data_IF_288114291532
#
_entry.id   IF_288114291532
#
_cell.length_a   1.000
_cell.length_b   1.000
_cell.length_c   1.000
_cell.angle_alpha   90.00
_cell.angle_beta   90.00
_cell.angle_gamma   90.00
#
_symmetry.space_group_name_H-M   'P 1'
#
loop_
_entity.id
_entity.type
_entity.pdbx_description
1 polymer ?
#
# COMPACT_ATOMS: atom_id res chain seq x y z
N UNK A 1 -6.60 -22.68 4.44
CA UNK A 1 -6.25 -22.11 3.63
C UNK A 1 -6.65 -20.15 4.05
N UNK A 2 -7.43 -20.35 4.98
CA UNK A 2 -7.48 -19.29 5.58
C UNK A 2 -6.46 -18.64 6.16
N UNK A 3 -6.72 -19.69 7.56
CA UNK A 3 -5.27 -19.91 8.75
C UNK A 3 -3.74 -19.60 8.24
N UNK A 4 -3.63 -20.15 7.08
CA UNK A 4 -2.26 -20.26 6.27
C UNK A 4 -1.84 -18.53 5.61
N UNK A 5 -2.88 -17.84 5.08
CA UNK A 5 -3.19 -16.64 4.37
C UNK A 5 -3.08 -15.71 5.91
N UNK A 6 -3.80 -16.04 7.12
CA UNK A 6 -3.86 -14.79 8.15
C UNK A 6 -2.34 -15.35 8.62
N UNK A 7 -2.06 -16.54 9.00
CA UNK A 7 -0.30 -16.63 9.57
C UNK A 7 0.52 -15.80 8.62
N UNK A 8 1.01 -15.53 7.05
CA UNK A 8 1.46 -15.23 6.53
C UNK A 8 1.25 -13.46 6.30
N UNK A 9 0.38 -13.04 6.64
CA UNK A 9 -0.08 -11.48 6.92
C UNK A 9 0.46 -11.52 8.28
N UNK A 10 0.31 -12.08 9.18
CA UNK A 10 0.84 -11.62 10.77
C UNK A 10 2.67 -11.71 10.57
N UNK A 11 2.66 -12.57 9.89
CA UNK A 11 4.34 -12.18 9.62
C UNK A 11 4.82 -11.11 8.94
N UNK A 12 4.41 -11.19 7.66
CA UNK A 12 4.55 -9.93 6.84
C UNK A 12 4.15 -9.00 8.03
N UNK A 13 3.53 -8.47 8.80
CA UNK A 13 3.32 -7.76 9.79
C UNK A 13 4.71 -7.16 10.90
N UNK A 14 5.11 -8.26 11.09
CA UNK A 14 6.54 -8.57 12.25
C UNK A 14 7.60 -8.51 10.89
N UNK A 15 7.63 -9.00 10.37
CA UNK A 15 8.88 -8.45 9.08
C UNK A 15 9.04 -6.85 9.35
N UNK A 16 7.26 -5.84 8.84
CA UNK A 16 7.52 -5.00 8.59
C UNK A 16 8.19 -3.82 10.36
N UNK A 17 7.20 -4.33 11.30
CA UNK A 17 8.05 -3.73 12.39
C UNK A 17 9.53 -4.08 13.02
N UNK A 18 10.13 -5.30 12.80
CA UNK A 18 11.74 -5.09 13.21
C UNK A 18 12.16 -4.59 12.06
N UNK A 19 12.24 -4.35 10.83
CA UNK A 19 12.43 -3.48 9.66
C UNK A 19 12.76 -2.10 9.93
N UNK A 20 11.55 -1.39 10.42
CA UNK A 20 11.31 -0.59 11.17
C UNK A 20 12.62 0.80 10.65
N UNK A 21 13.56 0.30 11.50
CA UNK A 21 14.99 0.90 11.75
C UNK A 21 15.74 1.21 10.34
N UNK A 22 15.21 0.78 9.05
CA UNK A 22 16.33 0.49 7.89
C UNK A 22 15.12 0.71 6.88
N UNK A 23 13.89 1.19 7.23
CA UNK A 23 12.79 0.90 6.09
C UNK A 23 12.82 2.17 5.11
N UNK A 24 13.22 3.12 5.33
CA UNK A 24 13.95 4.46 4.55
C UNK A 24 15.13 4.25 3.93
N UNK A 25 16.19 2.97 4.22
CA UNK A 25 16.84 2.97 3.09
C UNK A 25 16.86 2.66 1.67
N UNK A 26 15.35 1.82 1.42
CA UNK A 26 15.08 1.69 -0.02
C UNK A 26 14.47 3.17 -0.63
N UNK A 27 14.50 4.03 0.15
CA UNK A 27 13.92 5.32 -0.28
C UNK A 27 14.70 6.36 -0.62
N UNK A 28 16.14 6.48 -0.35
CA UNK A 28 17.56 7.16 -0.20
C UNK A 28 17.51 6.87 -1.82
N UNK A 29 17.93 8.46 -2.61
CA UNK A 29 18.30 8.73 -3.59
C UNK A 29 17.30 8.52 -4.59
N UNK A 30 15.74 8.01 -4.51
CA UNK A 30 14.55 7.94 -5.12
C UNK A 30 14.18 9.56 -5.51
N UNK A 31 13.70 9.83 -6.49
CA UNK A 31 12.73 11.05 -6.55
C UNK A 31 11.46 10.52 -6.88
N UNK A 32 10.62 10.44 -6.60
CA UNK A 32 9.09 9.63 -6.51
C UNK A 32 8.02 10.66 -6.65
N UNK A 33 8.83 11.72 -6.03
CA UNK A 33 7.90 12.94 -5.79
C UNK A 33 6.56 13.38 -6.89
N UNK A 34 7.43 13.15 -8.48
CA UNK A 34 6.13 13.53 -9.74
C UNK A 34 5.45 12.84 -10.08
N UNK A 35 5.70 11.79 -9.67
CA UNK A 35 4.67 10.43 -9.53
C UNK A 35 3.35 10.68 -8.70
N UNK A 36 3.12 11.71 -7.53
CA UNK A 36 2.31 11.65 -6.54
C UNK A 36 1.50 13.14 -7.54
N UNK A 37 2.25 13.94 -8.15
CA UNK A 37 1.60 15.23 -8.85
C UNK A 37 0.54 14.77 -9.92
N UNK A 38 0.82 13.80 -10.38
CA UNK A 38 0.19 13.69 -11.51
C UNK A 38 -1.22 12.54 -11.22
N UNK A 39 -1.46 12.12 -9.72
CA UNK A 39 -2.38 11.86 -9.18
C UNK A 39 -3.62 12.72 -8.55
N UNK A 40 -4.90 12.47 -8.93
CA UNK A 40 -6.41 13.61 -8.67
C UNK A 40 -5.83 13.20 -7.01
N UNK A 41 -5.27 13.87 -6.51
CA UNK A 41 -5.39 13.46 -5.09
C UNK A 41 -5.92 14.64 -4.34
N UNK A 42 -6.97 14.73 -3.74
CA UNK A 42 -7.68 16.41 -3.01
C UNK A 42 -8.29 15.85 -1.74
N UNK A 43 -8.82 16.89 -1.07
CA UNK A 43 -10.17 16.41 -0.12
C UNK A 43 -9.50 15.92 1.03
N UNK A 44 -10.50 14.82 1.85
CA UNK A 44 -10.17 14.28 2.80
C UNK A 44 -9.33 12.54 2.12
N UNK A 45 -8.47 13.06 2.83
CA UNK A 45 -7.74 11.39 2.14
C UNK A 45 -7.33 10.46 2.91
N UNK A 46 -7.68 8.82 2.79
CA UNK A 46 -7.10 8.04 3.79
C UNK A 46 -6.09 7.93 3.17
N UNK A 47 -4.72 6.97 3.77
CA UNK A 47 -3.65 6.69 2.91
C UNK A 47 -3.45 5.29 4.28
N UNK A 48 -3.77 4.08 2.98
CA UNK A 48 -3.30 3.13 3.10
C UNK A 48 -2.01 2.60 3.89
N UNK A 49 -1.58 1.63 4.35
CA UNK A 49 -0.13 1.24 4.98
C UNK A 49 0.71 2.33 4.84
N UNK A 50 0.24 3.37 5.71
CA UNK A 50 1.55 4.47 5.61
C UNK A 50 2.62 4.24 5.56
N UNK A 51 3.31 3.18 5.82
CA UNK A 51 4.71 2.96 6.94
C UNK A 51 5.54 3.83 7.34
N UNK A 52 6.75 4.24 7.07
CA UNK A 52 7.50 5.47 8.20
C UNK A 52 6.30 6.86 7.54
N UNK A 53 5.43 7.12 6.58
CA UNK A 53 5.08 8.11 6.29
C UNK A 53 5.63 9.23 5.47
N UNK A 54 6.53 8.31 4.40
CA UNK A 54 7.57 8.55 2.99
C UNK A 54 6.37 9.77 2.11
N UNK A 55 5.22 8.96 1.81
CA UNK A 55 4.08 9.95 0.76
C UNK A 55 3.50 10.88 1.80
N UNK A 56 3.09 10.29 3.07
CA UNK A 56 2.14 11.65 4.11
C UNK A 56 2.32 12.76 3.83
N UNK A 57 3.43 13.26 3.70
CA UNK A 57 3.87 15.00 3.65
C UNK A 57 3.26 15.52 2.61
N UNK A 58 3.64 14.54 1.43
CA UNK A 58 2.99 15.12 0.06
C UNK A 58 1.27 14.97 -0.50
N UNK A 59 1.07 14.21 0.66
CA UNK A 59 -0.79 13.35 0.45
C UNK A 59 -1.05 15.17 1.56
N UNK A 60 -0.38 15.59 2.39
CA UNK A 60 -0.85 16.64 3.45
C UNK A 60 -1.08 17.56 2.83
N UNK A 61 0.19 17.98 1.88
CA UNK A 61 -0.21 19.64 1.22
C UNK A 61 -0.92 19.69 0.24
N UNK A 62 -1.77 18.49 -0.36
CA UNK A 62 -3.26 18.72 -1.34
C UNK A 62 -3.81 18.63 -0.46
N UNK A 63 -4.21 17.92 0.48
CA UNK A 63 -5.26 17.20 1.29
C UNK A 63 -5.78 18.41 1.92
N UNK A 64 -7.15 18.49 2.49
CA UNK A 64 -8.12 18.99 3.18
C UNK A 64 -7.52 18.05 4.80
N UNK A 65 -7.65 17.02 4.74
CA UNK A 65 -6.67 16.01 5.72
C UNK A 65 -6.68 14.78 5.54
N UNK A 66 -5.80 14.58 6.33
CA UNK A 66 -4.85 13.03 6.29
C UNK A 66 -5.52 12.32 7.40
N UNK A 67 -6.09 11.18 6.98
CA UNK A 67 -5.90 9.84 7.68
C UNK A 67 -4.74 8.82 7.49
N UNK A 68 -4.21 8.05 8.14
CA UNK A 68 -2.93 7.21 7.59
C UNK A 68 -3.18 6.33 8.98
N UNK A 69 -2.98 4.99 8.06
CA UNK A 69 -3.32 3.74 8.87
C UNK A 69 -1.92 3.16 8.39
N UNK A 70 -1.61 2.10 9.85
CA UNK A 70 -0.50 1.31 9.51
C UNK A 70 -0.47 0.70 10.66
N UNK A 71 -0.37 -0.94 10.30
CA UNK A 71 -0.16 -1.78 11.59
C UNK A 71 1.07 -1.89 12.66
N UNK A 72 2.41 -1.52 12.21
CA UNK A 72 3.25 -1.79 12.65
C UNK A 72 3.85 -0.16 13.39
N UNK A 73 3.11 -0.71 15.11
CA UNK A 73 3.44 1.00 15.77
C UNK A 73 4.79 1.62 15.97
N UNK A 74 5.82 0.67 15.26
CA UNK A 74 7.64 1.10 15.04
C UNK A 74 7.44 1.96 13.92
N UNK A 75 6.71 1.93 13.12
CA UNK A 75 6.66 2.73 11.71
C UNK A 75 5.78 3.79 11.66
N UNK A 76 5.07 3.91 12.71
CA UNK A 76 4.11 4.60 12.69
C UNK A 76 4.77 6.06 13.79
N UNK A 77 5.33 5.39 14.96
CA UNK A 77 6.70 6.16 15.28
C UNK A 77 7.08 7.55 14.47
N UNK A 78 7.69 6.42 13.33
CA UNK A 78 8.67 7.02 12.36
C UNK A 78 7.97 7.95 11.90
N UNK A 79 6.80 7.70 11.60
CA UNK A 79 5.97 8.19 10.46
C UNK A 79 5.23 9.61 11.45
N UNK A 80 5.02 9.60 12.29
CA UNK A 80 4.63 10.98 13.25
C UNK A 80 5.65 11.71 13.70
N UNK A 81 6.92 11.36 13.72
CA UNK A 81 8.03 11.96 13.90
C UNK A 81 8.15 12.97 12.30
N UNK A 82 8.52 12.43 10.89
CA UNK A 82 7.95 12.95 9.88
C UNK A 82 7.44 14.10 9.15
N UNK A 83 6.50 13.76 9.56
CA UNK A 83 4.88 14.81 9.27
C UNK A 83 4.84 15.78 10.72
N UNK A 84 5.80 15.75 11.74
CA UNK A 84 5.55 16.67 12.78
C UNK A 84 4.88 18.16 12.34
N UNK A 85 3.76 18.60 13.02
CA UNK A 85 3.18 19.89 12.84
C UNK A 85 1.95 20.00 11.61
N UNK A 86 2.14 19.01 11.22
CA UNK A 86 0.91 18.38 9.01
C UNK A 86 -0.21 17.94 10.28
N UNK A 87 -1.52 18.44 9.56
CA UNK A 87 -2.78 18.08 10.45
C UNK A 87 -2.75 16.11 9.63
N UNK A 88 -2.23 15.88 10.69
CA UNK A 88 -2.53 14.06 10.02
C UNK A 88 -3.04 13.21 11.16
N UNK A 89 -3.97 12.37 10.78
CA UNK A 89 -4.08 11.68 11.84
C UNK A 89 -3.66 10.20 11.59
N UNK A 90 -3.01 9.69 12.66
CA UNK A 90 -2.66 8.08 12.61
C UNK A 90 -3.52 7.25 13.60
N UNK A 91 -3.48 6.21 12.36
CA UNK A 91 -3.96 5.08 13.40
C UNK A 91 -3.67 3.79 13.08
N UNK A 92 -3.26 2.77 14.54
CA UNK A 92 -2.81 1.90 14.50
C UNK A 92 -4.17 0.40 14.09
N UNK A 93 -3.58 0.11 12.91
CA UNK A 93 -4.79 -1.05 12.18
C UNK A 93 -3.86 -1.80 11.38
N UNK A 94 -4.54 -2.91 11.42
CA UNK A 94 -4.38 -4.10 10.32
C UNK A 94 -5.03 -3.41 8.94
N UNK A 95 -4.80 -2.78 7.70
CA UNK A 95 -5.58 -2.50 6.96
C UNK A 95 -7.40 -4.17 6.59
N UNK A 96 -6.80 -4.83 6.69
CA UNK A 96 -7.21 -5.90 6.37
C UNK A 96 -8.78 -6.18 7.23
N UNK A 97 -8.51 -5.67 8.58
CA UNK A 97 -9.48 -5.96 9.77
C UNK A 97 -10.23 -4.49 10.04
N UNK A 98 -9.51 -3.19 9.56
CA UNK A 98 -9.90 -2.07 9.29
C UNK A 98 -11.23 -1.95 8.92
N UNK A 99 -12.43 -1.12 9.51
CA UNK A 99 -13.53 -0.40 9.04
C UNK A 99 -14.03 0.54 8.74
N UNK A 100 -14.22 1.87 7.68
CA UNK A 100 -14.28 2.72 7.27
C UNK A 100 -15.44 3.30 8.41
N UNK A 101 -15.06 4.10 9.34
CA UNK A 101 -16.09 4.97 10.28
C UNK A 101 -16.66 6.15 9.09
N UNK A 102 -15.58 6.70 8.39
CA UNK A 102 -16.25 8.06 7.67
C UNK A 102 -15.95 6.92 6.02
N UNK A 103 -16.12 8.05 4.90
CA UNK A 103 -15.64 8.03 3.80
C UNK A 103 -15.10 9.34 3.16
N UNK A 104 -14.26 9.06 2.55
CA UNK A 104 -12.86 10.10 2.15
C UNK A 104 -13.09 10.08 0.68
N UNK A 105 -12.40 11.75 0.19
CA UNK A 105 -12.76 11.98 -1.24
C UNK A 105 -11.31 11.39 -2.39
N UNK A 106 -10.29 10.79 -1.38
CA UNK A 106 -9.15 10.04 -2.34
C UNK A 106 -8.57 9.04 -1.40
N UNK A 107 -8.99 7.57 -1.84
CA UNK A 107 -7.97 6.48 -0.94
C UNK A 107 -6.47 6.24 -1.61
N UNK A 108 -5.70 6.46 -0.74
CA UNK A 108 -4.60 6.46 -1.77
C UNK A 108 -2.96 5.12 -1.04
N UNK A 109 -2.48 4.62 -1.66
CA UNK A 109 -1.54 3.33 -1.27
C UNK A 109 -0.69 3.34 -2.07
N UNK A 110 0.55 3.09 -1.15
CA UNK A 110 2.06 2.94 -2.23
C UNK A 110 2.54 1.91 -1.61
N UNK A 111 3.21 1.26 -2.31
CA UNK A 111 3.71 -0.17 -2.16
C UNK A 111 3.05 -1.00 -1.54
N UNK A 112 1.88 -1.22 -1.63
CA UNK A 112 0.92 -2.05 -0.80
C UNK A 112 0.10 -3.02 -1.48
N UNK A 113 0.13 -3.00 -2.62
CA UNK A 113 -0.70 -3.56 -3.06
C UNK A 113 -0.37 -5.38 -3.84
N UNK A 114 1.14 -5.10 -3.99
CA UNK A 114 1.68 -6.05 -3.89
C UNK A 114 1.85 -6.95 -2.76
N UNK A 115 1.44 -6.64 -1.77
CA UNK A 115 1.32 -7.49 -0.46
C UNK A 115 0.14 -7.65 -0.06
N UNK A 116 -1.08 -7.56 -0.96
CA UNK A 116 -2.40 -8.01 -0.81
C UNK A 116 -1.99 -9.30 -1.29
N UNK A 117 -2.67 -10.31 -0.39
CA UNK A 117 -2.77 -12.12 -0.91
C UNK A 117 -4.23 -11.59 -1.60
N UNK A 118 -3.53 -12.69 -2.91
CA UNK A 118 -5.26 -12.77 -4.07
C UNK A 118 -6.31 -13.07 -3.15
N UNK A 119 -6.21 -14.01 -2.35
CA UNK A 119 -7.60 -14.65 -1.65
C UNK A 119 -8.26 -13.45 -0.69
N UNK A 120 -7.39 -12.59 -0.73
CA UNK A 120 -7.94 -11.07 -0.18
C UNK A 120 -8.38 -9.48 -0.95
N UNK A 121 -7.82 -9.70 -2.28
CA UNK A 121 -7.62 -8.92 -3.50
C UNK A 121 -9.15 -8.68 -3.33
N UNK A 122 -10.40 -9.08 -3.68
CA UNK A 122 -11.39 -8.77 -3.42
C UNK A 122 -12.10 -8.15 -1.99
N UNK A 123 -12.12 -8.67 -1.07
CA UNK A 123 -12.36 -8.42 0.28
C UNK A 123 -11.77 -6.73 0.09
N UNK A 124 -9.86 -7.02 -0.15
CA UNK A 124 -9.41 -5.42 -0.08
C UNK A 124 -10.37 -4.27 -0.84
N UNK A 125 -10.57 -4.57 -1.95
CA UNK A 125 -11.60 -3.56 -2.92
C UNK A 125 -12.35 -3.41 -2.50
N UNK A 126 -13.33 -3.66 -1.82
CA UNK A 126 -14.48 -4.12 -1.36
C UNK A 126 -14.82 -3.14 0.12
N UNK A 127 -13.44 -3.23 0.80
CA UNK A 127 -13.30 -1.91 2.20
C UNK A 127 -12.68 -0.80 1.28
N UNK A 128 -11.94 -0.84 0.44
CA UNK A 128 -11.47 0.37 -0.51
C UNK A 128 -12.97 1.35 -0.58
N UNK A 129 -13.62 0.46 -1.70
CA UNK A 129 -15.05 0.99 -2.26
C UNK A 129 -15.62 1.75 -1.22
N UNK A 130 -15.87 0.88 0.19
CA UNK A 130 -16.73 1.28 1.20
C UNK A 130 -15.75 2.51 2.21
N UNK A 131 -14.85 3.04 1.78
CA UNK A 131 -14.01 4.07 2.23
C UNK A 131 -14.20 5.66 1.75
N UNK A 132 -14.79 5.08 0.29
CA UNK A 132 -14.81 6.27 -0.85
C UNK A 132 -15.68 6.65 -0.66
N UNK A 133 -15.96 8.19 -0.94
CA UNK A 133 -17.05 8.60 -1.18
C UNK A 133 -17.62 8.41 -2.64
N UNK A 134 -18.85 9.40 -2.64
CA UNK A 134 -19.46 9.05 -4.29
C UNK A 134 -18.70 10.10 -5.19
N UNK A 135 -18.12 9.87 -6.31
CA UNK A 135 -17.29 9.93 -7.10
C UNK A 135 -15.64 10.48 -6.64
N UNK A 136 -15.24 10.07 -5.87
CA UNK A 136 -13.95 9.99 -5.06
C UNK A 136 -13.03 9.41 -6.21
N UNK A 137 -11.34 9.49 -5.55
CA UNK A 137 -10.53 8.97 -6.10
C UNK A 137 -9.35 7.88 -5.36
N UNK A 138 -9.14 6.39 -5.99
CA UNK A 138 -8.54 5.94 -5.55
C UNK A 138 -7.37 5.65 -6.00
N UNK A 139 -5.94 6.05 -5.53
CA UNK A 139 -5.03 6.16 -6.12
C UNK A 139 -3.83 5.75 -5.90
N UNK A 140 -2.66 4.69 -6.16
CA UNK A 140 -1.77 3.93 -5.87
C UNK A 140 -0.49 4.16 -7.09
N UNK A 141 0.54 3.72 -6.49
CA UNK A 141 1.92 3.88 -6.82
C UNK A 141 2.34 2.13 -6.00
N UNK A 142 2.84 1.74 -7.04
CA UNK A 142 3.49 0.08 -6.36
C UNK A 142 4.52 -0.54 -7.73
N UNK A 143 4.70 -1.36 -7.04
CA UNK A 143 6.60 -2.20 -8.29
C UNK A 143 6.02 -2.75 -9.19
N UNK A 144 6.59 -3.02 -10.49
CA UNK A 144 6.13 -3.30 -11.53
C UNK A 144 6.43 -4.49 -11.72
N UNK A 145 5.80 -5.74 -12.76
CA UNK A 145 5.95 -7.06 -12.62
C UNK A 145 7.49 -7.35 -13.00
N UNK A 146 8.33 -6.61 -13.85
CA UNK A 146 9.38 -6.42 -13.81
C UNK A 146 10.80 -7.18 -13.06
N UNK A 147 10.32 -6.20 -11.44
CA UNK A 147 10.93 -6.61 -10.24
C UNK A 147 11.10 -7.98 -9.75
N UNK A 148 9.61 -8.78 -9.92
CA UNK A 148 9.74 -9.86 -10.13
C UNK A 148 10.91 -11.08 -10.11
N UNK A 149 11.55 -10.70 -11.30
CA UNK A 149 12.93 -11.12 -11.54
C UNK A 149 14.16 -11.29 -10.75
N UNK A 150 14.10 -10.27 -9.75
CA UNK A 150 15.19 -10.19 -8.74
C UNK A 150 14.65 -10.80 -7.59
N UNK A 151 13.41 -11.59 -7.77
CA UNK A 151 13.12 -11.86 -6.06
C UNK A 151 13.70 -13.15 -5.45
N UNK A 152 13.44 -13.45 -4.52
CA UNK A 152 13.42 -14.86 -3.68
C UNK A 152 12.20 -15.59 -3.42
N UNK A 153 11.63 -16.07 -4.64
CA UNK A 153 10.03 -16.38 -4.09
C UNK A 153 10.08 -17.94 -2.95
N UNK A 154 9.35 -17.88 -2.48
CA UNK A 154 8.88 -18.70 -1.24
C UNK A 154 8.34 -20.41 -2.36
N UNK A 155 8.66 -21.32 -2.19
CA UNK A 155 8.06 -22.79 -2.95
C UNK A 155 7.63 -23.30 -2.19
N UNK A 156 6.65 -24.14 -2.26
CA UNK A 156 5.77 -25.14 -1.96
C UNK A 156 4.68 -24.40 -0.78
N UNK A 157 4.34 -22.80 -1.61
CA UNK A 157 2.71 -22.53 -0.71
C UNK A 157 2.04 -22.09 -1.38
N UNK A 158 0.70 -21.92 -1.40
CA UNK A 158 -0.07 -21.44 -2.63
C UNK A 158 0.00 -19.64 -3.26
N UNK A 159 -0.02 -19.23 -1.70
CA UNK A 159 -0.08 -17.61 -1.95
C UNK A 159 1.21 -17.27 -1.63
N UNK A 160 1.18 -16.56 -3.11
CA UNK A 160 3.01 -16.03 -3.55
C UNK A 160 3.33 -14.92 -2.19
N UNK A 161 4.99 -15.45 -1.95
CA UNK A 161 5.65 -14.50 -1.01
C UNK A 161 6.99 -14.29 -1.42
N UNK A 162 7.98 -13.68 -0.73
CA UNK A 162 9.41 -13.80 -1.13
C UNK A 162 10.05 -14.05 0.35
N UNK A 163 11.24 -14.31 0.72
CA UNK A 163 12.02 -13.93 1.82
C UNK A 163 12.66 -13.12 2.13
N UNK A 164 12.14 -12.57 2.40
CA UNK A 164 12.75 -10.93 3.24
C UNK A 164 13.67 -11.08 4.50
N UNK A 165 15.43 -11.00 4.18
CA UNK A 165 16.25 -11.41 5.51
C UNK A 165 16.04 -9.84 6.63
N UNK A 166 16.57 -10.17 7.39
CA UNK A 166 16.70 -8.55 8.44
C UNK A 166 18.17 -8.76 8.67
N UNK A 167 18.82 -7.50 9.33
CA UNK A 167 20.20 -7.73 9.81
C UNK A 167 20.70 -8.63 10.90
N UNK A 168 20.13 -8.72 11.94
CA UNK A 168 20.24 -9.51 12.69
C UNK A 168 20.35 -11.51 12.58
N UNK A 169 19.60 -11.34 10.99
CA UNK A 169 19.99 -12.68 10.09
C UNK A 169 18.64 -13.57 10.36
N UNK A 170 17.84 -13.21 10.97
CA UNK A 170 16.09 -13.59 10.67
C UNK A 170 15.73 -13.53 9.24
N UNK A 171 14.79 -14.05 8.60
CA UNK A 171 13.87 -13.77 7.63
C UNK A 171 13.35 -13.84 7.87
N UNK A 172 11.86 -13.70 7.11
CA UNK A 172 10.86 -13.32 7.22
C UNK A 172 9.83 -13.90 5.34
N UNK A 173 8.73 -14.75 5.74
CA UNK A 173 7.61 -14.02 4.12
C UNK A 173 6.88 -12.45 4.27
N UNK A 174 7.17 -12.69 3.05
CA UNK A 174 6.38 -11.30 3.08
C UNK A 174 5.32 -11.54 1.50
N UNK A 175 4.26 -11.22 1.70
CA UNK A 175 3.18 -11.74 0.45
C UNK A 175 4.24 -10.76 -0.77
N UNK A 176 4.20 -11.23 -1.93
CA UNK A 176 4.67 -10.51 -3.03
C UNK A 176 3.67 -11.03 -4.07
N UNK A 177 2.83 -10.22 -4.60
CA UNK A 177 2.17 -10.24 -5.79
C UNK A 177 2.24 -9.14 -6.92
N UNK A 178 2.83 -9.53 -7.85
CA UNK A 178 3.08 -8.01 -8.98
C UNK A 178 1.71 -8.62 -9.89
N UNK A 179 1.93 -7.84 -10.11
CA UNK A 179 0.39 -7.56 -11.91
C UNK A 179 1.06 -6.80 -12.83
N UNK A 180 0.92 -7.11 -13.88
CA UNK A 180 0.88 -6.08 -15.57
C UNK A 180 -0.18 -5.31 -15.37
N UNK A 181 0.07 -4.03 -15.51
CA UNK A 181 -1.51 -2.71 -16.12
C UNK A 181 -2.50 -3.85 -16.76
N UNK A 182 -2.42 -4.66 -18.01
CA UNK A 182 -3.65 -4.94 -18.24
C UNK A 182 -4.22 -5.71 -17.17
N UNK A 183 -3.76 -6.55 -16.29
CA UNK A 183 -4.33 -7.81 -15.70
C UNK A 183 -4.87 -7.05 -14.43
N UNK A 184 -3.95 -5.77 -13.90
CA UNK A 184 -4.87 -5.52 -12.69
C UNK A 184 -5.89 -4.04 -13.45
N UNK A 185 -6.11 -4.31 -14.22
CA UNK A 185 -7.31 -3.26 -14.98
C UNK A 185 -8.23 -4.59 -14.82
N UNK A 186 -7.91 -5.91 -15.38
CA UNK A 186 -9.47 -6.54 -15.98
C UNK A 186 -9.52 -7.09 -14.59
N UNK A 187 -9.22 -7.22 -13.66
CA UNK A 187 -9.24 -7.71 -12.18
C UNK A 187 -10.21 -6.27 -11.74
N UNK A 188 -9.71 -5.29 -11.53
CA UNK A 188 -10.49 -4.35 -10.82
C UNK A 188 -11.95 -3.77 -12.16
N UNK A 189 -11.87 -4.25 -13.27
CA UNK A 189 -13.05 -4.47 -14.03
C UNK A 189 -14.01 -5.23 -13.64
N UNK A 190 -13.87 -6.54 -13.14
CA UNK A 190 -14.36 -7.59 -12.52
C UNK A 190 -14.94 -7.30 -11.46
N UNK A 191 -14.69 -6.23 -10.42
CA UNK A 191 -15.18 -6.16 -9.82
C UNK A 191 -16.05 -4.27 -9.00
N UNK A 192 -16.19 -3.86 -10.62
CA UNK A 192 -17.15 -2.81 -10.59
C UNK A 192 -16.07 -1.64 -10.34
N UNK A 193 -15.10 -1.73 -11.03
CA UNK A 193 -13.76 -0.47 -11.29
C UNK A 193 -13.86 -0.15 -12.54
N UNK A 194 -13.42 1.34 -12.64
CA UNK A 194 -13.00 2.03 -13.88
C UNK A 194 -11.57 2.29 -13.26
N UNK A 195 -10.78 1.62 -14.04
CA UNK A 195 -9.12 1.77 -13.61
C UNK A 195 -7.96 2.22 -15.14
N UNK A 196 -7.52 3.31 -14.81
CA UNK A 196 -6.28 3.76 -15.68
C UNK A 196 -5.07 3.28 -15.09
N UNK A 197 -4.29 2.59 -15.30
CA UNK A 197 -2.76 2.03 -14.87
C UNK A 197 -1.64 2.03 -15.98
N UNK A 198 -0.38 2.46 -15.74
CA UNK A 198 0.42 2.70 -16.55
C UNK A 198 1.93 2.52 -15.76
N UNK A 199 2.94 2.01 -16.32
CA UNK A 199 4.00 2.10 -15.92
C UNK A 199 4.80 3.21 -15.87
N UNK A 200 5.49 3.77 -15.19
CA UNK A 200 5.82 5.67 -15.41
C UNK A 200 7.69 4.92 -15.97
N UNK A 201 8.50 6.39 -15.80
CA UNK A 201 10.07 6.19 -15.71
C UNK A 201 10.19 7.36 -14.64
N UNK A 202 10.70 7.05 -13.40
CA UNK A 202 11.63 5.66 -12.90
C UNK A 202 10.35 4.62 -12.50
N UNK A 203 10.94 3.67 -12.63
CA UNK A 203 10.04 2.66 -12.84
C UNK A 203 9.22 1.96 -11.93
N UNK A 204 7.73 2.64 -11.80
CA UNK A 204 6.85 1.88 -11.01
C UNK A 204 5.53 1.90 -12.00
N UNK A 205 4.48 1.13 -10.89
CA UNK A 205 3.03 0.95 -11.35
C UNK A 205 2.05 2.10 -10.99
N UNK A 206 2.03 3.05 -12.02
CA UNK A 206 1.01 4.24 -11.11
C UNK A 206 -0.78 4.40 -11.76
N UNK A 207 -1.30 3.90 -10.65
CA UNK A 207 -3.19 3.95 -10.88
C UNK A 207 -3.44 4.55 -10.37
N UNK A 208 -4.94 4.94 -11.21
CA UNK A 208 -6.29 5.21 -10.60
C UNK A 208 -7.60 5.00 -10.88
N UNK A 209 -8.50 4.50 -9.85
CA UNK A 209 -9.42 4.39 -10.03
C UNK A 209 -10.67 4.81 -9.44
N UNK A 210 -11.68 4.75 -10.36
CA UNK A 210 -13.49 4.85 -9.25
C UNK A 210 -14.34 3.74 -9.36
N UNK A 211 -15.00 3.74 -8.94
CA UNK A 211 -16.51 3.13 -8.64
C UNK A 211 -16.93 3.29 -10.19
N UNK A 212 -17.44 2.21 -10.98
CA UNK A 212 -18.73 2.69 -12.07
C UNK A 212 -19.80 2.21 -11.58
#
# INVERSE_FOLDING_TARGET
>A
MDDEVQALVAEQIAYYRAHAPDYDVAYLGQDWDECIEQLPVAGDVLELACGTGHWTPLLAARARSVTALDAAPEVLALARRRVRGLPVEFIQTDVFTWRPSRRFDTVFFAFWLTHVPPARFAAFWSMVGSALAPGGWVCFIDDRDQERANERFVTDQATPAVWRPLRDGSAHRVVMVYYTPGELTARLAALGWSADIRETSPPLLVGTARRR
#
